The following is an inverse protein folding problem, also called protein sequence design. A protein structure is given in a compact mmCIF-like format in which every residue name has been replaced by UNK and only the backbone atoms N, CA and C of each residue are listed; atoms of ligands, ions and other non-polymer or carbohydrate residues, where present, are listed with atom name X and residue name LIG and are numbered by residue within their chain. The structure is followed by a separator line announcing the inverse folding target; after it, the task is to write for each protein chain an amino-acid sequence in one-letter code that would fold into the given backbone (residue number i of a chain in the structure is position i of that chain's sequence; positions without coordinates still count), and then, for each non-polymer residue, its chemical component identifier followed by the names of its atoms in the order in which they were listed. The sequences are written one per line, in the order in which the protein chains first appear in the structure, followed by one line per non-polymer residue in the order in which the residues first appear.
data_IF_796003951215
#
_entry.id   IF_796003951215
#
_cell.length_a   1.000
_cell.length_b   1.000
_cell.length_c   1.000
_cell.angle_alpha   90.00
_cell.angle_beta   90.00
_cell.angle_gamma   90.00
#
_symmetry.space_group_name_H-M   'P 1'
#
loop_
_entity.id
_entity.type
_entity.pdbx_description
1 polymer ?
#
# COMPACT_ATOMS: atom_id res chain seq x y z
N UNK A 1 -14.41 -33.08 14.93
CA UNK A 1 -14.09 -32.37 15.71
C UNK A 1 -12.64 -31.24 15.83
N UNK A 2 -11.48 -32.18 15.08
CA UNK A 2 -10.54 -31.62 14.41
C UNK A 2 -10.68 -30.49 12.93
N UNK A 3 -11.54 -31.27 12.11
CA UNK A 3 -11.70 -29.93 11.25
C UNK A 3 -12.27 -28.83 11.61
N UNK A 4 -13.14 -28.73 12.47
CA UNK A 4 -13.71 -27.69 12.69
C UNK A 4 -12.82 -26.78 13.68
N UNK A 5 -11.50 -26.79 14.34
CA UNK A 5 -11.18 -26.47 14.94
C UNK A 5 -9.72 -26.36 13.55
N UNK A 6 -9.62 -26.80 12.75
CA UNK A 6 -8.49 -26.16 11.61
C UNK A 6 -9.35 -25.06 10.86
N UNK A 7 -10.15 -25.09 10.17
CA UNK A 7 -11.28 -24.68 9.63
C UNK A 7 -11.38 -22.83 10.75
N UNK A 8 -11.20 -22.92 11.96
CA UNK A 8 -10.95 -21.41 12.69
C UNK A 8 -9.87 -21.04 12.38
N UNK A 9 -8.37 -21.69 12.74
CA UNK A 9 -7.42 -21.17 12.66
C UNK A 9 -7.19 -20.89 11.46
N UNK A 10 -7.88 -21.29 10.07
CA UNK A 10 -7.74 -20.77 8.60
C UNK A 10 -8.47 -19.32 8.94
N UNK A 11 -9.44 -19.28 9.04
CA UNK A 11 -10.57 -18.07 8.96
C UNK A 11 -9.77 -16.98 10.18
N UNK A 12 -9.31 -17.50 11.17
CA UNK A 12 -8.30 -16.49 12.16
C UNK A 12 -6.93 -16.25 11.04
N UNK A 13 -6.32 -16.63 10.92
CA UNK A 13 -4.38 -16.50 9.73
C UNK A 13 -5.40 -15.80 9.24
N UNK A 14 -5.89 -16.11 7.91
CA UNK A 14 -6.34 -15.45 6.87
C UNK A 14 -6.78 -14.43 7.14
N UNK A 15 -7.76 -14.15 7.76
CA UNK A 15 -8.69 -12.64 8.01
C UNK A 15 -7.20 -11.57 8.96
N UNK A 16 -6.41 -12.41 9.82
CA UNK A 16 -5.40 -11.37 10.01
C UNK A 16 -4.31 -11.19 8.95
N UNK A 17 -3.97 -11.49 8.14
CA UNK A 17 -3.11 -11.53 6.55
C UNK A 17 -4.16 -10.61 6.32
N UNK A 18 -5.24 -10.18 5.94
CA UNK A 18 -6.11 -9.46 4.64
C UNK A 18 -5.81 -7.99 5.41
N UNK A 19 -5.61 -8.12 7.08
CA UNK A 19 -5.94 -6.93 8.32
C UNK A 19 -4.63 -6.38 7.87
N UNK A 20 -3.52 -7.17 7.86
CA UNK A 20 -2.19 -6.89 7.98
C UNK A 20 -1.95 -6.12 6.97
N UNK A 21 -2.10 -6.77 5.78
CA UNK A 21 -1.98 -6.14 4.45
C UNK A 21 -2.81 -5.04 4.02
N UNK A 22 -3.98 -4.66 4.72
CA UNK A 22 -4.74 -3.35 4.55
C UNK A 22 -3.67 -2.11 5.45
N UNK A 23 -3.41 -2.64 6.43
CA UNK A 23 -2.68 -1.91 7.41
C UNK A 23 -1.20 -1.61 6.34
N UNK A 24 -0.61 -2.48 5.74
CA UNK A 24 0.64 -2.19 5.52
C UNK A 24 -0.05 -1.03 4.07
N UNK A 25 -0.95 -1.18 3.28
CA UNK A 25 -1.40 -0.26 2.59
C UNK A 25 -1.51 0.98 2.63
N UNK A 26 -1.81 1.19 4.08
CA UNK A 26 -2.26 1.99 4.67
C UNK A 26 -1.11 3.24 4.80
N UNK A 27 -0.45 2.10 5.44
CA UNK A 27 1.48 3.15 5.73
C UNK A 27 2.14 3.11 4.12
N UNK A 28 1.92 2.37 3.05
CA UNK A 28 2.26 2.74 1.85
C UNK A 28 1.09 3.36 0.97
N UNK A 29 0.73 3.98 1.22
CA UNK A 29 -0.05 5.09 0.72
C UNK A 29 0.41 6.67 1.22
N UNK A 30 1.65 6.79 1.33
CA UNK A 30 1.58 8.23 1.57
C UNK A 30 1.30 9.39 0.24
N UNK A 31 0.92 10.23 0.77
CA UNK A 31 0.35 11.53 -0.28
C UNK A 31 1.73 11.69 -1.58
N UNK A 32 1.29 11.56 -2.74
CA UNK A 32 2.13 12.20 -3.55
C UNK A 32 2.74 13.43 -3.56
N UNK A 33 1.73 13.98 -2.62
CA UNK A 33 1.87 15.71 -1.83
C UNK A 33 2.01 15.78 -0.96
N UNK A 34 3.15 15.06 -0.11
CA UNK A 34 3.39 14.52 1.27
C UNK A 34 3.83 15.84 2.03
N UNK A 35 4.75 16.87 1.42
CA UNK A 35 5.06 18.20 1.46
C UNK A 35 3.95 19.07 1.91
N UNK A 36 2.84 19.08 0.86
CA UNK A 36 1.42 20.00 0.92
C UNK A 36 1.08 19.35 1.86
N UNK A 37 1.16 18.08 2.11
CA UNK A 37 -0.15 17.85 3.56
C UNK A 37 0.39 17.65 4.70
N UNK A 38 1.58 17.53 5.10
CA UNK A 38 2.66 18.29 6.50
C UNK A 38 2.74 19.70 6.44
N UNK A 39 2.86 19.86 5.60
CA UNK A 39 2.70 21.54 5.76
C UNK A 39 1.58 22.26 6.05
N UNK A 40 0.38 21.85 5.12
CA UNK A 40 -0.56 22.31 5.58
C UNK A 40 -1.57 21.89 6.48
N UNK A 41 -1.24 20.72 6.98
CA UNK A 41 -1.29 20.49 9.06
C UNK A 41 -0.31 21.48 9.78
N UNK A 42 0.94 21.48 9.57
CA UNK A 42 1.25 22.51 10.42
C UNK A 42 0.85 23.86 10.48
N UNK A 43 0.38 24.52 9.31
CA UNK A 43 0.22 26.08 9.12
C UNK A 43 -1.30 25.56 9.29
N UNK A 44 -1.91 24.56 9.62
CA UNK A 44 -3.36 25.17 10.16
C UNK A 44 -2.92 24.87 11.37
N UNK A 45 -2.40 23.75 12.74
CA UNK A 45 -2.08 23.76 13.46
C UNK A 45 -1.77 24.79 14.94
N UNK A 46 -0.39 25.63 13.86
CA UNK A 46 0.62 26.07 14.65
C UNK A 46 0.67 27.95 13.91
N UNK A 47 -0.82 28.02 13.06
CA UNK A 47 -1.02 29.38 12.26
C UNK A 47 0.52 29.72 11.46
N UNK A 48 1.28 28.86 10.60
CA UNK A 48 2.48 29.37 10.20
C UNK A 48 2.36 30.67 9.12
N UNK A 49 3.00 31.81 9.28
CA UNK A 49 2.97 32.49 8.05
C UNK A 49 3.58 32.00 6.71
N UNK A 50 3.45 32.80 5.90
CA UNK A 50 4.33 32.31 4.13
C UNK A 50 5.37 32.05 4.46
N UNK A 51 6.32 33.08 5.15
CA UNK A 51 7.72 32.34 5.04
C UNK A 51 7.90 31.47 5.55
N UNK A 52 7.69 31.06 6.88
CA UNK A 52 7.34 29.87 7.80
C UNK A 52 6.86 28.52 7.08
N UNK A 53 6.22 29.22 6.30
CA UNK A 53 5.38 27.74 5.42
C UNK A 53 6.24 27.24 4.40
N UNK A 54 7.01 28.56 3.60
CA UNK A 54 7.81 28.41 3.01
C UNK A 54 9.44 27.05 3.17
N UNK A 55 9.66 27.15 4.43
CA UNK A 55 10.81 26.84 5.20
C UNK A 55 10.32 24.94 5.86
N UNK A 56 9.43 25.43 5.94
CA UNK A 56 8.77 23.66 6.41
C UNK A 56 8.62 23.02 5.14
N UNK A 57 8.17 23.48 3.48
CA UNK A 57 7.63 22.69 2.71
C UNK A 57 9.47 22.39 2.69
N UNK A 58 10.10 23.31 2.29
CA UNK A 58 11.59 22.95 1.93
C UNK A 58 12.11 21.73 2.76
N UNK A 59 12.00 21.87 4.18
CA UNK A 59 12.37 20.60 5.01
C UNK A 59 11.78 19.49 4.98
N UNK A 60 10.47 19.49 4.38
CA UNK A 60 10.06 18.62 4.22
C UNK A 60 10.14 17.70 2.50
N UNK A 61 10.43 18.45 1.80
CA UNK A 61 10.74 18.07 0.41
C UNK A 61 12.15 17.48 0.04
N UNK A 62 12.97 18.05 1.16
CA UNK A 62 14.29 18.02 1.30
C UNK A 62 14.58 16.41 1.55
N UNK A 63 13.71 15.79 2.54
CA UNK A 63 13.26 14.28 2.75
C UNK A 63 12.22 13.47 1.89
N UNK A 64 11.75 13.38 1.32
CA UNK A 64 11.04 13.07 0.06
C UNK A 64 11.86 11.87 -0.12
N UNK A 65 13.28 12.14 -0.94
CA UNK A 65 13.73 10.73 -1.44
C UNK A 65 14.00 9.90 -0.44
N UNK A 66 14.72 10.67 0.64
CA UNK A 66 14.96 9.20 2.15
C UNK A 66 13.46 8.88 2.53
N UNK A 67 12.47 9.11 2.47
CA UNK A 67 11.14 8.96 2.49
C UNK A 67 11.02 7.52 1.90
N UNK A 68 10.85 7.63 0.09
CA UNK A 68 10.34 7.47 -0.63
C UNK A 68 11.89 5.66 -0.38
N UNK A 69 12.94 6.10 -0.44
CA UNK A 69 13.59 5.05 -0.41
C UNK A 69 13.37 3.69 0.95
N UNK A 70 13.33 4.64 2.31
CA UNK A 70 12.66 3.92 3.63
C UNK A 70 11.61 2.75 3.07
N UNK A 71 10.64 3.40 2.79
CA UNK A 71 9.13 3.03 1.76
C UNK A 71 9.50 1.46 1.24
N UNK A 72 10.80 2.00 -0.11
CA UNK A 72 10.51 0.82 -0.92
C UNK A 72 11.56 -0.04 -0.52
N UNK A 73 12.40 -0.27 0.66
CA UNK A 73 12.89 -0.98 1.24
C UNK A 73 11.99 -1.73 2.13
N UNK A 74 11.22 -1.03 3.07
CA UNK A 74 10.28 -1.78 3.75
C UNK A 74 9.28 -3.06 2.98
N UNK A 75 8.74 -1.91 2.05
CA UNK A 75 8.11 -2.60 1.39
C UNK A 75 8.76 -3.81 0.91
N UNK A 76 9.61 -3.67 0.02
CA UNK A 76 10.23 -5.35 -0.02
C UNK A 76 10.62 -6.12 0.72
N UNK A 77 11.02 -5.99 1.88
CA UNK A 77 11.05 -6.66 3.10
C UNK A 77 9.66 -7.45 3.28
N UNK A 78 8.64 -6.36 3.57
CA UNK A 78 7.47 -7.32 3.97
C UNK A 78 7.16 -8.13 2.89
N UNK A 79 7.02 -7.88 1.97
CA UNK A 79 6.47 -8.78 0.63
C UNK A 79 7.41 -10.10 0.99
N UNK A 80 8.36 -10.13 0.94
CA UNK A 80 9.09 -11.43 1.56
C UNK A 80 9.02 -12.11 2.24
N UNK A 81 8.66 -11.34 3.69
CA UNK A 81 8.84 -12.07 4.92
C UNK A 81 7.08 -13.16 4.50
N UNK A 82 5.94 -12.00 3.91
CA UNK A 82 4.36 -12.56 3.53
C UNK A 82 4.68 -13.86 2.11
N UNK A 83 5.59 -13.82 1.12
CA UNK A 83 5.86 -14.79 0.39
C UNK A 83 6.48 -16.07 1.52
N UNK A 84 7.45 -16.03 2.03
CA UNK A 84 8.26 -16.67 3.08
C UNK A 84 6.85 -17.71 4.19
N UNK A 85 6.18 -16.60 4.63
CA UNK A 85 4.65 -17.19 5.46
C UNK A 85 3.99 -18.10 4.67
N UNK A 86 3.54 -17.80 3.05
CA UNK A 86 2.27 -18.09 2.07
C UNK A 86 3.12 -19.64 2.08
N UNK A 87 3.91 -19.89 2.16
CA UNK A 87 4.94 -21.20 1.53
C UNK A 87 4.98 -22.38 2.84
N UNK A 88 5.42 -21.64 3.73
CA UNK A 88 5.45 -22.33 4.92
C UNK A 88 3.95 -22.61 5.54
N UNK A 89 3.02 -22.18 5.11
CA UNK A 89 1.60 -22.08 5.59
C UNK A 89 1.05 -23.34 4.49
N UNK A 90 1.32 -23.06 3.04
CA UNK A 90 1.20 -24.35 1.95
C UNK A 90 1.64 -26.23 2.44
N UNK A 91 2.92 -25.86 3.17
CA UNK A 91 3.49 -27.17 3.58
C UNK A 91 2.73 -28.19 4.63
N UNK A 92 1.81 -27.33 5.49
CA UNK A 92 1.14 -27.77 6.48
C UNK A 92 -0.55 -28.25 5.77
N UNK A 93 -0.82 -27.93 4.34
CA UNK A 93 -2.33 -28.07 3.62
C UNK A 93 -2.15 -28.98 3.19
N UNK A 94 -3.68 -29.84 3.22
CA UNK A 94 -3.99 -30.99 2.09
C UNK A 94 -4.06 -30.50 0.78
N UNK A 95 -3.65 -31.35 -0.29
CA UNK A 95 -3.33 -31.09 -2.18
C UNK A 95 -5.22 -30.10 -2.20
N UNK A 96 -6.48 -30.52 -1.57
CA UNK A 96 -7.34 -29.85 -1.87
C UNK A 96 -7.17 -28.09 -1.28
N UNK A 97 -6.89 -28.34 0.19
CA UNK A 97 -6.79 -27.28 1.00
C UNK A 97 -5.86 -26.04 0.03
N UNK A 98 -4.72 -26.80 -0.87
CA UNK A 98 -3.75 -26.07 -1.30
C UNK A 98 -4.13 -25.27 -2.71
N UNK A 99 -5.25 -25.85 -3.63
CA UNK A 99 -5.74 -25.41 -4.47
C UNK A 99 -6.87 -24.29 -4.36
N UNK A 100 -7.45 -24.48 -3.20
CA UNK A 100 -8.15 -23.33 -2.44
C UNK A 100 -7.29 -22.22 -2.16
N UNK A 101 -6.52 -22.82 -1.14
CA UNK A 101 -5.36 -21.43 -1.17
C UNK A 101 -4.96 -20.82 -1.87
N UNK A 102 -4.85 -21.17 -3.08
CA UNK A 102 -4.06 -20.67 -4.17
C UNK A 102 -4.99 -19.85 -4.78
N UNK A 103 -6.47 -20.90 -5.33
CA UNK A 103 -7.40 -19.68 -5.94
C UNK A 103 -7.82 -18.69 -4.90
N UNK A 104 -7.77 -18.35 -3.65
CA UNK A 104 -8.04 -17.54 -2.99
C UNK A 104 -6.62 -16.26 -2.76
N UNK A 105 -5.95 -16.81 -2.98
CA UNK A 105 -4.35 -15.72 -3.62
C UNK A 105 -4.73 -14.97 -4.67
N UNK A 106 -4.93 -15.63 -5.68
CA UNK A 106 -5.21 -14.95 -7.30
C UNK A 106 -6.30 -14.05 -6.79
N UNK A 107 -7.41 -14.33 -6.21
CA UNK A 107 -8.51 -13.80 -6.07
C UNK A 107 -8.43 -12.41 -5.56
N UNK A 108 -7.67 -12.61 -4.56
CA UNK A 108 -7.06 -11.33 -4.14
C UNK A 108 -5.88 -10.18 -5.13
N UNK A 109 -5.12 -11.18 -5.58
CA UNK A 109 -4.22 -10.18 -6.73
C UNK A 109 -4.95 -9.51 -7.67
N UNK A 110 -6.07 -10.52 -8.29
CA UNK A 110 -6.80 -9.66 -9.13
C UNK A 110 -7.85 -8.33 -8.58
N UNK A 111 -8.19 -8.83 -6.95
CA UNK A 111 -8.67 -6.76 -6.20
C UNK A 111 -7.57 -6.12 -6.47
N UNK A 112 -6.54 -6.62 -6.18
CA UNK A 112 -5.12 -5.52 -5.83
C UNK A 112 -5.30 -5.11 -7.62
N UNK A 113 -5.13 -5.54 -8.34
CA UNK A 113 -5.16 -5.21 -9.85
C UNK A 113 -5.67 -4.09 -10.26
N UNK A 114 -7.37 -4.83 -10.09
CA UNK A 114 -8.89 -3.78 -10.60
C UNK A 114 -8.90 -2.65 -9.47
N UNK A 115 -8.68 -3.10 -8.52
CA UNK A 115 -8.47 -1.80 -7.04
C UNK A 115 -7.18 -0.41 -8.13
N UNK A 116 -5.87 -1.05 -8.60
CA UNK A 116 -5.28 -0.09 -8.77
C UNK A 116 -5.43 0.44 -10.42
N UNK A 117 -6.28 0.05 -11.42
CA UNK A 117 -6.89 0.37 -12.46
C UNK A 117 -7.99 1.37 -12.55
N UNK A 118 -8.69 1.44 -11.08
CA UNK A 118 -9.87 2.21 -11.15
C UNK A 118 -9.33 3.36 -10.04
N UNK A 119 -8.34 3.00 -9.34
CA UNK A 119 -7.53 4.30 -8.82
C UNK A 119 -6.47 5.30 -10.12
N UNK A 120 -6.36 4.77 -10.60
CA UNK A 120 -5.76 5.18 -11.93
C UNK A 120 -6.57 6.12 -12.75
N UNK A 121 -7.72 5.13 -12.95
CA UNK A 121 -9.02 5.84 -14.16
C UNK A 121 -9.41 7.18 -13.55
N UNK A 122 -9.54 6.80 -11.74
CA UNK A 122 -10.05 8.06 -11.06
C UNK A 122 -9.22 9.28 -10.80
N UNK A 123 -8.04 9.13 -11.04
CA UNK A 123 -7.10 10.19 -10.96
C UNK A 123 -7.06 11.13 -11.76
N UNK A 124 -7.59 12.57 -11.86
CA UNK A 124 -7.14 13.52 -13.15
C UNK A 124 -5.86 13.70 -13.36
N UNK A 125 -6.10 13.45 -14.77
CA UNK A 125 -4.41 13.95 -15.36
C UNK A 125 -3.24 15.05 -14.88
N UNK A 126 -2.38 14.71 -14.54
CA UNK A 126 -1.33 15.64 -14.17
C UNK A 126 -1.41 16.77 -14.74
N UNK A 127 -1.33 17.68 -13.99
CA UNK A 127 -2.17 19.66 -14.55
C UNK A 127 -0.61 19.76 -15.42
N UNK A 128 -0.57 19.83 -16.52
CA UNK A 128 0.54 20.12 -17.46
C UNK A 128 0.10 18.83 -18.83
N UNK A 129 -0.33 17.90 -18.67
CA UNK A 129 -0.46 17.14 -19.76
C UNK A 129 -1.00 16.89 -21.40
N UNK A 130 -1.47 18.48 -21.20
CA UNK A 130 -2.16 18.98 -22.03
C UNK A 130 -1.97 19.03 -23.61
N UNK A 131 -0.80 19.25 -23.72
CA UNK A 131 0.03 20.36 -24.80
C UNK A 131 0.93 19.07 -25.45
N UNK A 132 1.33 17.78 -25.61
CA UNK A 132 1.81 16.88 -25.80
C UNK A 132 0.42 16.43 -27.37
N UNK A 133 -0.16 16.45 -27.53
CA UNK A 133 -0.87 16.10 -28.49
C UNK A 133 -1.39 16.32 -29.48
N UNK A 134 -0.73 17.85 -30.02
CA UNK A 134 -1.50 18.65 -31.46
C UNK A 134 -0.30 18.86 -32.33
N UNK A 135 0.81 18.46 -32.37
CA UNK A 135 2.04 18.48 -33.34
C UNK A 135 2.26 17.07 -34.10
N UNK A 136 0.93 17.00 -34.84
CA UNK A 136 1.25 16.01 -35.94
C UNK A 136 0.33 16.56 -37.52
#
# INVERSE_FOLDING_TARGET
MLAALLAGVCIGFFGYSAIIQARIRRFSQIPGNLSEHITGKLTERLKLDAGQQAQVRAVVQSYDGRLKEARDQSRATLDSLLGQMRAEVATHLTPEQRAEHEKLLQEMDQLRRDSRALRRAMQPPPPGAGNAATAK
#
